data_IF_819640183915
#
_entry.id   IF_819640183915
#
_cell.length_a   1.000
_cell.length_b   1.000
_cell.length_c   1.000
_cell.angle_alpha   90.00
_cell.angle_beta   90.00
_cell.angle_gamma   90.00
#
_symmetry.space_group_name_H-M   'P 1'
#
loop_
_entity.id
_entity.type
_entity.pdbx_description
1 polymer ?
#
# COMPACT_ATOMS: atom_id res chain seq x y z
N UNK A 1 -9.73 -4.00 -19.58
CA UNK A 1 -10.41 -2.90 -18.20
C UNK A 1 -9.53 -3.31 -17.01
N UNK A 2 -8.88 -2.42 -16.09
CA UNK A 2 -8.14 -2.91 -15.20
C UNK A 2 -9.65 -3.08 -13.86
N UNK A 3 -9.69 -4.20 -13.00
CA UNK A 3 -8.50 -5.23 -13.34
C UNK A 3 -8.96 -6.36 -14.02
N UNK A 4 -7.94 -7.27 -13.95
CA UNK A 4 -8.01 -8.48 -14.79
C UNK A 4 -8.54 -9.49 -13.88
N UNK A 5 -9.18 -10.60 -14.60
CA UNK A 5 -10.06 -11.23 -13.55
C UNK A 5 -9.12 -11.75 -12.15
N UNK A 6 -8.04 -11.94 -12.92
CA UNK A 6 -6.89 -12.92 -11.84
C UNK A 6 -6.40 -11.81 -10.58
N UNK A 7 -6.44 -10.06 -11.30
CA UNK A 7 -6.04 -9.44 -10.44
C UNK A 7 -7.03 -9.10 -9.29
N UNK A 8 -8.37 -9.22 -9.58
CA UNK A 8 -9.34 -8.75 -8.88
C UNK A 8 -9.17 -10.17 -7.70
N UNK A 9 -9.12 -11.79 -7.73
CA UNK A 9 -9.03 -12.09 -6.80
C UNK A 9 -7.86 -12.20 -6.20
N UNK A 10 -6.61 -11.21 -6.26
CA UNK A 10 -5.45 -11.06 -5.40
C UNK A 10 -6.23 -9.88 -4.78
N UNK A 11 -6.56 -8.70 -5.20
CA UNK A 11 -7.25 -7.82 -4.23
C UNK A 11 -8.24 -8.13 -3.10
N UNK A 12 -9.18 -9.08 -4.03
CA UNK A 12 -10.23 -10.07 -2.87
C UNK A 12 -9.31 -10.69 -1.34
N UNK A 13 -8.46 -11.30 -1.55
CA UNK A 13 -7.57 -11.59 -0.76
C UNK A 13 -6.91 -10.69 0.31
N UNK A 14 -6.17 -9.61 -0.44
CA UNK A 14 -5.22 -8.47 0.25
C UNK A 14 -6.65 -7.87 1.05
N UNK A 15 -7.51 -7.65 0.51
CA UNK A 15 -9.05 -7.02 1.24
C UNK A 15 -8.87 -7.47 2.60
N UNK A 16 -9.27 -9.43 2.55
CA UNK A 16 -9.25 -9.96 3.64
C UNK A 16 -8.12 -9.78 4.58
N UNK A 17 -7.14 -10.00 4.41
CA UNK A 17 -6.06 -9.58 4.83
C UNK A 17 -6.04 -8.38 5.30
N UNK A 18 -6.31 -7.11 5.05
CA UNK A 18 -6.63 -5.87 5.34
C UNK A 18 -7.81 -5.88 6.86
N UNK A 19 -8.73 -6.40 6.67
CA UNK A 19 -9.99 -6.48 7.60
C UNK A 19 -9.55 -6.96 8.47
N UNK A 20 -8.54 -8.53 8.31
CA UNK A 20 -8.58 -9.08 9.49
C UNK A 20 -7.66 -8.33 10.55
N UNK A 21 -6.61 -7.86 9.84
CA UNK A 21 -5.83 -6.93 10.70
C UNK A 21 -6.13 -6.03 11.52
N UNK A 22 -6.85 -4.78 10.85
CA UNK A 22 -7.70 -3.55 11.52
C UNK A 22 -8.83 -3.81 12.02
N UNK A 23 -9.49 -5.29 12.48
CA UNK A 23 -10.18 -5.39 13.35
C UNK A 23 -9.43 -5.54 14.51
N UNK A 24 -8.33 -5.60 14.79
CA UNK A 24 -7.46 -5.56 16.35
C UNK A 24 -7.19 -4.06 16.08
N UNK A 25 -7.54 -2.99 15.70
CA UNK A 25 -6.39 -1.69 15.38
C UNK A 25 -8.09 -0.75 16.34
N UNK A 26 -7.19 0.18 16.83
CA UNK A 26 -8.15 1.50 16.88
C UNK A 26 -8.66 2.14 15.73
N UNK A 27 -9.91 2.85 16.40
CA UNK A 27 -10.85 3.82 15.19
C UNK A 27 -10.62 4.34 14.27
N UNK A 28 -9.23 4.83 14.71
CA UNK A 28 -8.61 5.83 13.91
C UNK A 28 -7.34 5.21 12.91
N UNK A 29 -7.21 3.94 13.09
CA UNK A 29 -6.42 3.18 11.59
C UNK A 29 -7.70 1.65 11.27
N UNK A 30 -8.91 1.88 11.36
CA UNK A 30 -10.11 1.03 10.71
C UNK A 30 -10.44 0.71 9.66
N UNK A 31 -10.81 -0.21 8.82
CA UNK A 31 -10.79 -0.36 7.88
C UNK A 31 -11.66 0.34 6.92
N UNK A 32 -12.42 1.44 7.38
CA UNK A 32 -12.97 2.53 6.90
C UNK A 32 -12.06 3.54 6.39
N UNK A 33 -11.00 4.08 7.00
CA UNK A 33 -9.35 4.81 6.76
C UNK A 33 -9.46 3.87 5.41
N UNK A 34 -8.57 2.68 6.06
CA UNK A 34 -8.00 2.38 4.41
C UNK A 34 -8.85 2.36 3.18
N UNK A 35 -10.03 2.07 2.89
CA UNK A 35 -10.96 2.05 2.11
C UNK A 35 -11.15 3.32 1.12
N UNK A 36 -11.14 4.31 2.27
CA UNK A 36 -11.08 5.95 1.59
C UNK A 36 -9.73 6.07 1.04
N UNK A 37 -8.85 5.26 1.79
CA UNK A 37 -7.75 6.19 0.68
C UNK A 37 -7.43 5.48 -0.62
N UNK A 38 -7.49 3.79 -0.67
CA UNK A 38 -7.73 2.98 -1.80
C UNK A 38 -8.53 3.72 -2.52
N UNK A 39 -9.51 4.40 -2.50
CA UNK A 39 -10.72 4.92 -3.79
C UNK A 39 -9.44 6.24 -3.86
N UNK A 40 -9.20 6.84 -2.96
CA UNK A 40 -8.62 8.27 -3.50
C UNK A 40 -7.25 7.93 -4.34
N UNK A 41 -6.56 7.07 -4.21
CA UNK A 41 -5.62 6.60 -4.87
C UNK A 41 -5.56 5.96 -5.93
N UNK A 42 -6.62 4.95 -6.45
CA UNK A 42 -7.22 4.50 -7.86
C UNK A 42 -7.56 6.12 -8.45
N UNK A 43 -8.00 6.93 -7.98
CA UNK A 43 -8.47 7.95 -8.44
C UNK A 43 -7.78 9.02 -9.16
N UNK A 44 -6.65 9.29 -7.86
CA UNK A 44 -5.25 9.98 -8.17
C UNK A 44 -4.63 9.35 -9.30
N UNK A 45 -4.04 7.94 -9.71
CA UNK A 45 -3.58 7.32 -10.44
C UNK A 45 -4.31 6.99 -11.86
N UNK A 46 -5.11 7.46 -11.63
CA UNK A 46 -6.22 8.01 -13.25
C UNK A 46 -6.12 8.82 -13.79
N UNK A 47 -6.02 9.90 -13.14
CA UNK A 47 -5.67 10.85 -13.59
C UNK A 47 -4.24 11.56 -13.65
N UNK A 48 -3.22 10.19 -13.57
CA UNK A 48 -1.94 10.72 -13.64
C UNK A 48 -1.82 10.02 -15.20
N UNK A 49 -0.93 10.86 -16.10
CA UNK A 49 -0.39 10.15 -17.12
C UNK A 49 0.77 10.70 -17.58
N UNK A 50 1.89 9.03 -17.75
CA UNK A 50 0.84 8.00 -18.36
C UNK A 50 0.52 7.54 -16.53
N UNK A 51 -0.24 6.23 -16.62
CA UNK A 51 -1.21 5.95 -15.83
C UNK A 51 -0.29 5.07 -15.30
N UNK A 52 -0.09 4.89 -14.20
CA UNK A 52 0.88 3.80 -13.13
C UNK A 52 0.33 2.91 -13.35
N UNK A 53 1.27 1.72 -12.77
CA UNK A 53 0.79 0.58 -12.61
C UNK A 53 -0.74 0.00 -11.13
N UNK A 54 -1.96 -0.19 -11.73
CA UNK A 54 -3.23 0.52 -10.62
C UNK A 54 -2.75 -0.65 -9.60
N UNK A 55 -2.61 -2.04 -10.14
CA UNK A 55 -2.26 -2.95 -8.89
C UNK A 55 -1.38 -2.55 -7.82
N UNK A 56 -0.29 -2.32 -8.22
CA UNK A 56 0.62 -1.67 -7.11
C UNK A 56 0.05 -0.73 -5.74
N UNK A 57 -0.59 0.22 -6.88
CA UNK A 57 -1.31 1.23 -5.95
C UNK A 57 -2.59 0.64 -4.96
N UNK A 58 -3.11 -0.27 -6.03
CA UNK A 58 -4.12 -0.51 -5.11
C UNK A 58 -4.16 -1.81 -3.88
N UNK A 59 -2.99 -2.35 -4.15
CA UNK A 59 -2.48 -3.13 -2.90
C UNK A 59 -1.49 -2.42 -2.46
N UNK A 60 -0.85 -1.65 -2.57
CA UNK A 60 -0.08 -0.67 -1.30
C UNK A 60 -0.79 0.08 -0.87
N UNK A 61 -2.16 0.69 -1.12
CA UNK A 61 -3.19 1.57 -0.49
C UNK A 61 -3.63 0.44 0.79
N UNK A 62 -4.40 -0.85 0.27
CA UNK A 62 -5.29 -1.95 0.83
C UNK A 62 -4.12 -2.24 2.13
N UNK A 63 -2.53 -2.10 1.72
CA UNK A 63 -1.80 -3.19 2.66
C UNK A 63 -1.35 -1.87 3.45
N UNK A 64 -0.86 -0.31 3.34
CA UNK A 64 0.23 0.05 3.82
C UNK A 64 0.08 0.33 5.83
N UNK A 65 -1.18 0.21 5.95
CA UNK A 65 -1.31 0.33 7.60
C UNK A 65 -1.43 -1.46 8.27
N UNK A 66 -1.22 -2.05 7.57
CA UNK A 66 -1.14 -3.87 7.95
C UNK A 66 -0.13 -4.00 8.71
N UNK A 67 1.10 -3.27 8.96
CA UNK A 67 2.38 -3.14 9.64
C UNK A 67 2.72 -2.40 10.27
N UNK A 68 1.33 -1.40 10.71
CA UNK A 68 2.17 -0.44 11.61
C UNK A 68 2.45 -0.99 13.13
N UNK A 69 3.80 -0.32 13.35
CA UNK A 69 4.86 -0.68 14.65
C UNK A 69 3.71 -0.48 15.56
N UNK A 70 2.44 0.06 15.41
CA UNK A 70 2.01 0.15 16.86
C UNK A 70 1.01 -1.37 17.51
N UNK A 71 1.01 -1.83 16.30
CA UNK A 71 0.55 -3.38 16.89
C UNK A 71 0.94 -4.50 16.03
N UNK A 72 1.88 -4.63 14.97
CA UNK A 72 2.69 -5.29 14.47
C UNK A 72 4.21 -5.63 15.54
N UNK A 73 4.75 -6.66 15.74
CA UNK A 73 5.75 -7.07 16.47
C UNK A 73 6.97 -5.76 15.65
N UNK A 74 8.39 -5.65 15.96
CA UNK A 74 9.58 -5.12 15.34
C UNK A 74 9.68 -6.02 14.42
N UNK A 75 9.98 -6.99 14.93
CA UNK A 75 10.46 -8.36 13.50
C UNK A 75 9.69 -8.26 12.54
N UNK A 76 8.08 -8.22 12.45
CA UNK A 76 7.14 -8.34 11.48
C UNK A 76 7.35 -6.85 10.95
N UNK A 77 7.12 -5.46 11.39
CA UNK A 77 7.91 -4.24 10.82
C UNK A 77 8.80 -4.43 10.10
N UNK A 78 10.00 -5.53 10.04
CA UNK A 78 11.20 -4.78 9.60
C UNK A 78 11.64 -5.35 8.62
N UNK A 79 10.82 -6.18 7.53
CA UNK A 79 10.45 -6.17 6.05
C UNK A 79 9.26 -6.14 5.54
N UNK A 80 8.73 -5.79 5.31
CA UNK A 80 7.23 -5.86 4.79
C UNK A 80 7.33 -7.09 3.42
N UNK A 81 8.44 -7.01 2.89
CA UNK A 81 8.14 -7.86 1.58
C UNK A 81 8.28 -9.49 2.17
N UNK A 82 9.40 -9.56 3.07
CA UNK A 82 9.50 -10.80 3.91
C UNK A 82 8.40 -11.01 4.36
N UNK A 83 7.39 -10.52 5.12
CA UNK A 83 5.66 -10.29 5.76
C UNK A 83 5.21 -10.73 4.22
N UNK A 84 4.82 -10.47 3.18
CA UNK A 84 3.93 -10.60 2.59
C UNK A 84 4.29 -11.48 1.46
N UNK A 85 5.50 -12.44 1.52
CA UNK A 85 6.19 -13.13 0.51
C UNK A 85 5.34 -14.62 0.61
N UNK A 86 4.31 -14.50 1.76
CA UNK A 86 3.84 -15.98 1.80
C UNK A 86 2.47 -15.83 1.12
N UNK A 87 1.98 -14.43 0.56
CA UNK A 87 0.55 -13.88 0.36
C UNK A 87 0.93 -13.96 -1.26
N UNK A 88 2.24 -13.20 -1.40
CA UNK A 88 2.93 -13.23 -3.30
C UNK A 88 2.85 -14.53 -3.64
N UNK A 89 3.69 -16.29 -2.86
CA UNK A 89 3.67 -17.13 -3.05
C UNK A 89 2.06 -17.48 -3.89
N UNK A 90 1.51 -17.26 -3.09
CA UNK A 90 -0.15 -17.69 -2.57
C UNK A 90 -0.46 -17.45 -4.09
N UNK A 91 -0.75 -16.21 -4.76
CA UNK A 91 -1.25 -15.34 -5.43
C UNK A 91 -0.65 -16.10 -6.53
N UNK A 92 0.59 -15.79 -6.92
CA UNK A 92 0.75 -16.82 -8.23
C UNK A 92 0.32 -18.14 -8.35
N UNK A 93 0.39 -19.40 -7.04
CA UNK A 93 0.19 -20.56 -7.32
C UNK A 93 -1.56 -20.77 -7.72
N UNK A 94 -2.05 -19.56 -7.00
CA UNK A 94 -3.75 -19.90 -7.30
C UNK A 94 -4.44 -19.40 -8.26
N UNK A 95 -3.62 -17.80 -8.53
CA UNK A 95 -4.46 -16.85 -9.18
C UNK A 95 -3.99 -16.64 -10.44
N UNK A 96 -1.89 -17.22 -10.47
CA UNK A 96 -1.65 -16.95 -12.11
C UNK A 96 -0.96 -15.69 -12.21
N UNK A 97 -0.65 -14.81 -11.07
CA UNK A 97 -0.39 -13.60 -10.41
C UNK A 97 0.85 -13.49 -10.00
N UNK A 98 2.06 -13.48 -10.70
CA UNK A 98 3.45 -13.72 -10.44
C UNK A 98 3.99 -12.63 -10.01
N UNK A 99 3.54 -11.76 -8.60
CA UNK A 99 4.15 -10.29 -8.06
C UNK A 99 4.97 -10.75 -7.87
N UNK A 100 6.43 -11.58 -7.18
CA UNK A 100 7.37 -11.96 -7.62
C UNK A 100 8.71 -11.77 -8.65
N UNK A 101 7.88 -12.29 -9.57
CA UNK A 101 8.92 -12.21 -10.94
C UNK A 101 8.77 -11.17 -11.81
N UNK A 102 7.80 -10.46 -11.84
CA UNK A 102 7.50 -9.04 -12.23
C UNK A 102 7.87 -8.29 -11.24
N UNK A 103 8.24 -8.01 -10.58
CA UNK A 103 8.92 -7.15 -8.96
C UNK A 103 7.52 -6.18 -8.63
N UNK A 104 6.49 -6.47 -8.54
CA UNK A 104 5.78 -5.89 -7.77
C UNK A 104 5.65 -5.77 -6.74
N UNK A 105 5.74 -7.04 -6.59
CA UNK A 105 5.44 -7.45 -4.90
C UNK A 105 6.90 -6.23 -4.03
N UNK A 106 8.15 -6.36 -4.89
CA UNK A 106 9.12 -5.28 -3.88
C UNK A 106 8.34 -4.05 -4.30
N UNK A 107 7.98 -3.30 -5.05
CA UNK A 107 7.54 -2.16 -5.21
C UNK A 107 6.37 -1.93 -4.57
N UNK A 108 5.36 -2.76 -4.40
CA UNK A 108 4.20 -2.63 -3.18
C UNK A 108 4.55 -2.27 -2.20
N UNK A 109 5.88 -3.34 -1.50
CA UNK A 109 6.63 -3.66 -0.27
C UNK A 109 7.30 -1.93 0.16
N UNK A 110 8.25 -1.78 -0.96
CA UNK A 110 8.72 -0.87 -1.00
C UNK A 110 7.94 0.99 -0.51
N UNK A 111 6.79 1.00 -1.47
CA UNK A 111 5.64 1.99 -1.42
C UNK A 111 5.29 2.00 0.42
N UNK A 112 4.82 1.07 0.70
CA UNK A 112 4.11 0.78 1.95
C UNK A 112 5.23 1.22 3.06
N UNK A 113 6.36 1.07 3.05
CA UNK A 113 7.51 2.05 4.01
C UNK A 113 7.56 2.71 3.88
N UNK A 114 7.16 3.80 2.50
CA UNK A 114 7.24 5.16 2.70
C UNK A 114 6.31 5.97 2.74
N UNK A 115 4.90 5.56 2.66
CA UNK A 115 3.98 6.28 2.79
C UNK A 115 3.73 7.20 4.15
N UNK A 116 4.35 6.78 5.09
CA UNK A 116 4.49 7.48 6.15
C UNK A 116 4.68 9.11 6.26
N UNK A 117 4.19 10.04 6.84
CA UNK A 117 4.73 11.37 6.51
C UNK A 117 6.21 10.99 7.69
N UNK A 118 6.27 10.55 8.65
CA UNK A 118 6.74 10.53 9.45
C UNK A 118 8.11 9.96 8.94
N UNK A 119 8.26 8.65 8.17
CA UNK A 119 9.42 8.28 6.97
C UNK A 119 9.70 9.45 6.13
N UNK A 120 8.75 9.83 5.88
CA UNK A 120 9.33 11.22 4.44
C UNK A 120 10.28 11.94 5.27
N UNK A 121 9.78 12.89 6.25
CA UNK A 121 10.61 13.77 7.20
C UNK A 121 12.00 13.23 7.51
N UNK A 122 11.59 12.24 7.94
CA UNK A 122 13.04 11.49 8.56
C UNK A 122 14.19 11.06 7.51
N UNK A 123 13.73 10.59 6.64
CA UNK A 123 14.38 10.58 5.47
C UNK A 123 15.21 11.31 4.60
N UNK A 124 14.40 12.52 4.26
CA UNK A 124 14.81 14.32 3.67
C UNK A 124 15.69 14.44 4.64
N UNK A 125 15.51 15.06 6.10
CA UNK A 125 16.50 15.19 7.32
C UNK A 125 17.87 14.38 7.28
N UNK A 126 17.91 13.10 7.12
CA UNK A 126 19.26 12.61 6.65
C UNK A 126 19.26 12.17 5.29
N UNK A 127 19.38 13.11 4.51
CA UNK A 127 19.81 12.88 2.68
C UNK A 127 19.30 11.56 2.70
N UNK A 128 18.85 10.75 2.81
CA UNK A 128 18.41 9.63 2.65
C UNK A 128 17.46 9.63 1.75
N UNK A 129 16.75 10.72 1.02
CA UNK A 129 15.42 10.72 0.16
C UNK A 129 16.33 11.51 -1.39
N UNK A 130 16.15 9.81 -2.23
CA UNK A 130 16.30 9.44 -3.29
C UNK A 130 15.70 10.07 -4.32
N UNK A 131 16.50 9.34 -5.88
CA UNK A 131 15.64 9.78 -7.31
C UNK A 131 14.16 8.98 -7.38
N UNK A 132 14.28 7.78 -6.39
CA UNK A 132 13.05 6.88 -6.93
C UNK A 132 11.75 7.10 -6.03
N UNK A 133 12.08 8.47 -4.58
CA UNK A 133 10.97 8.53 -3.96
C UNK A 133 10.27 10.50 -4.72
N UNK A 134 11.22 10.70 -5.94
CA UNK A 134 10.53 11.66 -6.66
C UNK A 134 10.34 11.15 -7.80
N UNK A 135 10.20 10.18 -8.56
CA UNK A 135 9.77 9.45 -9.34
C UNK A 135 9.09 8.12 -9.22
N UNK A 136 8.76 7.69 -8.15
CA UNK A 136 7.65 7.15 -8.29
C UNK A 136 6.17 7.26 -7.64
N UNK A 137 5.62 6.80 -9.25
CA UNK A 137 4.00 7.96 -9.25
C UNK A 137 3.34 7.21 -8.41
N UNK A 138 3.46 5.79 -8.36
CA UNK A 138 2.92 4.51 -7.31
C UNK A 138 2.67 5.36 -5.78
N UNK A 139 3.76 5.21 -5.27
CA UNK A 139 3.90 6.10 -4.24
C UNK A 139 2.91 7.07 -3.48
N UNK A 140 3.60 8.24 -4.63
CA UNK A 140 2.97 9.51 -5.05
C UNK A 140 1.48 9.57 -4.18
N UNK A 141 0.73 8.43 -5.82
CA UNK A 141 -0.78 8.40 -4.96
C UNK A 141 -1.08 8.08 -3.87
N UNK A 142 -0.49 7.15 -3.15
CA UNK A 142 -0.54 6.18 -2.11
C UNK A 142 -0.43 7.46 -0.95
N UNK A 143 0.35 8.37 -0.77
CA UNK A 143 0.91 8.96 -0.46
C UNK A 143 -0.19 10.28 -0.04
N UNK A 144 -0.59 10.68 -1.26
CA UNK A 144 -1.37 11.79 -1.14
C UNK A 144 -2.97 11.55 -0.82
N UNK A 145 -3.31 9.93 -1.10
CA UNK A 145 -4.38 9.51 -0.80
C UNK A 145 -4.41 9.37 0.66
N UNK A 146 -3.60 9.23 1.30
CA UNK A 146 -3.28 8.56 2.82
C UNK A 146 -3.36 10.24 3.18
N UNK A 147 -2.52 11.03 2.92
CA UNK A 147 -2.98 12.64 3.25
C UNK A 147 -3.93 13.47 3.51
N UNK A 148 -4.71 13.10 1.94
CA UNK A 148 -5.91 13.28 1.98
C UNK A 148 -7.26 13.34 2.61
N UNK A 149 -6.45 11.62 3.20
CA UNK A 149 -7.91 11.29 4.67
C UNK A 149 -7.92 11.80 5.62
N UNK A 150 -6.49 11.95 6.07
CA UNK A 150 -6.20 12.77 7.19
C UNK A 150 -6.26 14.24 7.65
N UNK A 151 -7.10 15.19 6.48
CA UNK A 151 -7.98 16.24 6.62
C UNK A 151 -9.16 16.38 5.80
N UNK A 152 -10.10 17.55 5.81
CA UNK A 152 -11.29 17.86 5.93
C UNK A 152 -12.25 16.98 6.74
N UNK A 153 -13.75 16.92 6.64
CA UNK A 153 -14.25 16.30 8.02
C UNK A 153 -14.31 15.34 7.92
N UNK A 154 -13.46 14.41 7.64
CA UNK A 154 -12.97 12.86 8.58
C UNK A 154 -11.37 13.31 9.48
N UNK A 155 -11.17 14.34 9.49
CA UNK A 155 -9.80 14.09 9.83
C UNK A 155 -9.82 15.48 11.06
N UNK A 156 -11.06 15.96 10.92
CA UNK A 156 -11.25 16.90 12.45
C UNK A 156 -11.20 16.13 13.74
#
# INVERSE_FOLDING_TARGET
MYPAPQEQRVLEEAEKIMVDSMAKYDPSHDKHHVQRVRKTALALARAVNPTPDLLIVELAALLHDVLDKKYVSAEQAADPYAFFLPFFTRMKAEHGVDLIADGRGQTIARVMDNVSWSTEKRLREKGEWTEWHETCVELHCVQDADRLDAIGAFGM
#
